data_IF_141884969674
#
_entry.id   IF_141884969674
#
_cell.length_a   1.000
_cell.length_b   1.000
_cell.length_c   1.000
_cell.angle_alpha   90.00
_cell.angle_beta   90.00
_cell.angle_gamma   90.00
#
_symmetry.space_group_name_H-M   'P 1'
#
loop_
_entity.id
_entity.type
_entity.pdbx_description
1 polymer ?
#
# COMPACT_ATOMS: atom_id res chain seq x y z
N UNK A 1 6.00 47.88 24.19
CA UNK A 1 6.85 46.72 24.37
C UNK A 1 6.17 45.64 24.33
N UNK A 2 5.22 45.68 24.37
CA UNK A 2 4.54 44.38 24.30
C UNK A 2 4.28 43.13 23.03
N UNK A 3 3.88 44.39 21.73
CA UNK A 3 4.25 43.86 20.19
C UNK A 3 5.18 43.39 19.65
N UNK A 4 6.09 43.63 20.02
CA UNK A 4 7.71 43.70 19.56
C UNK A 4 8.30 41.94 20.26
N UNK A 5 7.74 42.09 21.25
CA UNK A 5 7.90 40.62 21.91
C UNK A 5 7.48 39.31 21.32
N UNK A 6 6.09 39.93 21.12
CA UNK A 6 4.72 39.06 20.20
C UNK A 6 5.76 38.54 18.92
N UNK A 7 5.52 39.89 18.41
CA UNK A 7 6.38 39.26 16.78
C UNK A 7 7.50 38.55 17.01
N UNK A 8 8.71 38.55 17.87
CA UNK A 8 10.03 38.01 17.88
C UNK A 8 9.47 36.53 18.12
N UNK A 9 8.73 36.79 19.13
CA UNK A 9 7.97 35.00 19.46
C UNK A 9 7.36 34.19 18.15
N UNK A 10 6.85 34.95 17.80
CA UNK A 10 5.73 34.79 16.20
C UNK A 10 7.40 34.18 14.89
N UNK A 11 8.01 35.15 15.14
CA UNK A 11 9.16 34.58 14.00
C UNK A 11 9.93 33.85 14.36
N UNK A 12 10.33 33.25 15.66
CA UNK A 12 10.70 32.52 16.49
C UNK A 12 10.11 31.09 16.64
N UNK A 13 8.46 31.42 16.17
CA UNK A 13 7.83 29.87 16.45
C UNK A 13 7.53 29.15 14.62
N UNK A 14 8.05 30.75 13.78
CA UNK A 14 7.98 30.00 12.15
C UNK A 14 9.41 29.71 12.11
N UNK A 15 10.39 30.04 12.35
CA UNK A 15 11.53 29.76 12.33
C UNK A 15 11.88 27.94 13.10
N UNK A 16 11.27 27.76 14.18
CA UNK A 16 10.96 26.34 14.97
C UNK A 16 9.74 26.09 13.84
N UNK A 17 9.13 26.41 12.33
CA UNK A 17 8.63 25.07 11.72
C UNK A 17 9.90 24.48 11.76
N UNK A 18 9.72 23.02 12.33
CA UNK A 18 11.08 22.51 12.64
C UNK A 18 10.96 21.49 11.21
N UNK A 19 11.95 21.90 10.71
CA UNK A 19 12.96 21.08 9.65
C UNK A 19 13.40 20.16 10.57
N UNK A 20 13.10 19.01 10.28
CA UNK A 20 13.42 17.95 11.42
C UNK A 20 14.54 17.66 10.66
N UNK A 21 15.80 18.49 10.90
CA UNK A 21 17.18 18.25 11.31
C UNK A 21 17.29 16.75 11.85
N UNK A 22 17.44 15.47 11.24
CA UNK A 22 17.69 14.59 11.42
C UNK A 22 19.31 14.37 12.51
N UNK A 23 19.23 14.25 13.62
CA UNK A 23 20.70 13.54 13.68
C UNK A 23 21.18 12.86 13.11
N UNK A 24 22.61 13.06 12.05
CA UNK A 24 22.74 11.99 10.79
C UNK A 24 22.92 10.69 11.82
N UNK A 25 22.44 9.60 11.41
CA UNK A 25 22.62 8.30 11.46
C UNK A 25 23.98 8.08 11.15
N UNK A 26 24.64 7.39 12.08
CA UNK A 26 26.46 6.84 11.79
C UNK A 26 26.05 5.59 10.77
N UNK A 27 27.15 5.93 10.00
CA UNK A 27 27.25 4.82 8.47
C UNK A 27 27.22 3.64 8.64
N UNK A 28 27.49 3.17 9.92
CA UNK A 28 27.82 1.62 10.55
C UNK A 28 26.27 0.96 10.96
N UNK A 29 25.76 2.03 11.52
CA UNK A 29 24.33 1.58 12.13
C UNK A 29 23.32 1.33 11.03
N UNK A 30 23.88 2.01 9.55
CA UNK A 30 22.78 1.83 8.65
C UNK A 30 23.47 0.42 7.47
N UNK A 31 24.15 -0.16 7.94
CA UNK A 31 24.89 -1.21 7.52
C UNK A 31 24.18 -2.59 8.31
N UNK A 32 23.75 -2.36 9.51
CA UNK A 32 23.15 -3.23 10.28
C UNK A 32 22.05 -3.58 10.12
N UNK A 33 21.14 -2.60 9.60
CA UNK A 33 19.91 -2.64 8.95
C UNK A 33 19.11 -3.36 7.94
N UNK A 34 20.23 -3.47 7.14
CA UNK A 34 19.99 -4.09 5.89
C UNK A 34 19.86 -5.61 6.14
N UNK A 35 18.84 -5.81 5.45
CA UNK A 35 18.15 -7.43 5.26
C UNK A 35 19.05 -8.15 4.86
N UNK A 36 19.75 -7.90 3.39
CA UNK A 36 20.35 -8.37 2.33
C UNK A 36 21.60 -7.69 1.89
N UNK A 37 22.32 -8.48 1.18
CA UNK A 37 23.64 -8.40 0.82
C UNK A 37 24.12 -7.32 -0.32
N UNK A 38 24.80 -6.74 0.21
CA UNK A 38 25.90 -5.36 -0.18
C UNK A 38 25.80 -5.68 -1.86
N UNK A 39 25.98 -6.59 -2.40
CA UNK A 39 26.06 -7.13 -3.76
C UNK A 39 24.80 -7.15 -4.75
N UNK A 40 24.00 -7.76 -4.36
CA UNK A 40 22.66 -7.40 -4.80
C UNK A 40 22.07 -5.49 -4.94
N UNK A 41 22.30 -4.93 -3.99
CA UNK A 41 22.54 -3.26 -4.04
C UNK A 41 23.06 -3.06 -4.98
N UNK A 42 24.65 -3.12 -5.32
CA UNK A 42 25.17 -2.61 -6.03
C UNK A 42 25.14 -3.29 -7.76
N UNK A 43 24.28 -4.87 -7.44
CA UNK A 43 23.38 -5.47 -9.09
C UNK A 43 22.18 -4.52 -9.56
N UNK A 44 21.07 -4.08 -8.61
CA UNK A 44 19.96 -3.12 -8.74
C UNK A 44 20.73 -1.76 -9.09
N UNK A 45 21.61 -1.33 -8.62
CA UNK A 45 22.52 0.32 -8.61
C UNK A 45 22.65 0.70 -9.88
N UNK A 46 23.60 -0.70 -10.80
CA UNK A 46 23.74 -0.39 -11.90
C UNK A 46 22.20 0.11 -13.19
N UNK A 47 21.09 -0.15 -12.39
CA UNK A 47 19.88 -0.02 -13.27
C UNK A 47 19.48 1.64 -12.94
N UNK A 48 19.52 1.95 -14.56
CA UNK A 48 19.25 3.96 -14.21
C UNK A 48 17.69 3.40 -13.79
N UNK A 49 16.83 4.34 -12.74
CA UNK A 49 16.31 4.58 -11.85
C UNK A 49 15.56 5.40 -12.93
N UNK A 50 15.59 6.03 -13.52
CA UNK A 50 15.02 7.16 -14.95
C UNK A 50 14.14 5.88 -16.11
N UNK A 51 14.62 4.98 -16.13
CA UNK A 51 14.40 3.83 -17.21
C UNK A 51 13.71 2.82 -16.40
N UNK A 52 13.63 2.51 -15.20
CA UNK A 52 13.22 1.46 -14.18
C UNK A 52 11.49 1.94 -13.95
N UNK A 53 11.49 2.92 -13.96
CA UNK A 53 10.32 3.82 -14.23
C UNK A 53 9.36 3.41 -15.65
N UNK A 54 9.89 2.95 -16.19
CA UNK A 54 8.57 2.43 -17.26
C UNK A 54 8.82 0.88 -17.24
N UNK A 55 7.35 0.44 -17.20
CA UNK A 55 7.29 -0.92 -17.44
C UNK A 55 7.74 -2.13 -17.91
N UNK A 56 8.04 -1.81 -19.39
CA UNK A 56 8.73 -2.48 -19.98
C UNK A 56 10.27 -2.66 -20.03
N UNK A 57 10.64 -1.76 -19.55
CA UNK A 57 12.06 -1.64 -18.70
C UNK A 57 12.49 -2.33 -17.86
N UNK A 58 11.69 -2.46 -16.87
CA UNK A 58 11.57 -2.80 -15.74
C UNK A 58 10.83 -4.53 -15.55
N UNK A 59 10.02 -4.93 -16.22
CA UNK A 59 9.90 -5.90 -16.90
C UNK A 59 10.72 -6.76 -17.51
N UNK A 60 12.03 -6.20 -18.49
CA UNK A 60 12.92 -7.21 -18.71
C UNK A 60 13.90 -7.03 -18.50
N UNK A 61 14.07 -6.15 -17.50
CA UNK A 61 15.29 -6.40 -16.57
C UNK A 61 14.92 -7.27 -15.21
N UNK A 62 13.76 -7.23 -14.59
CA UNK A 62 13.30 -8.51 -13.92
C UNK A 62 13.36 -9.98 -14.12
N UNK A 63 12.86 -10.29 -15.52
CA UNK A 63 12.74 -11.00 -16.41
C UNK A 63 14.09 -11.88 -16.86
N UNK A 64 15.12 -11.44 -16.63
CA UNK A 64 16.78 -11.36 -17.06
C UNK A 64 17.04 -11.97 -16.07
N UNK A 65 16.99 -11.05 -14.55
CA UNK A 65 17.20 -11.75 -13.39
C UNK A 65 16.58 -13.09 -13.06
N UNK A 66 15.24 -13.23 -13.02
CA UNK A 66 14.70 -14.97 -13.01
C UNK A 66 15.14 -15.80 -13.57
N UNK A 67 15.69 -15.25 -14.87
CA UNK A 67 16.32 -16.57 -15.73
C UNK A 67 17.54 -16.71 -15.49
N UNK A 68 18.18 -16.18 -14.86
CA UNK A 68 19.61 -16.20 -14.04
C UNK A 68 19.69 -17.47 -13.33
N UNK A 69 20.35 -18.43 -14.17
CA UNK A 69 20.28 -19.97 -13.57
C UNK A 69 21.88 -19.84 -11.74
N UNK A 70 22.54 -18.77 -12.21
CA UNK A 70 23.16 -18.21 -11.16
C UNK A 70 22.42 -17.58 -9.80
N UNK A 71 21.33 -16.91 -9.80
CA UNK A 71 20.73 -16.41 -8.73
C UNK A 71 19.73 -17.37 -7.91
N UNK A 72 19.68 -17.05 -7.03
CA UNK A 72 19.27 -18.37 -5.76
C UNK A 72 17.94 -17.31 -5.61
N UNK A 73 16.41 -18.36 -5.80
CA UNK A 73 15.44 -17.90 -4.98
C UNK A 73 15.10 -16.94 -4.30
N UNK A 74 16.25 -16.48 -3.08
CA UNK A 74 16.19 -15.57 -2.23
C UNK A 74 16.62 -14.26 -2.35
N UNK A 75 17.86 -14.45 -3.61
CA UNK A 75 18.44 -13.15 -4.26
C UNK A 75 17.72 -12.75 -5.22
N UNK A 76 16.76 -13.12 -5.77
CA UNK A 76 15.59 -13.23 -6.83
C UNK A 76 14.93 -12.37 -6.11
N UNK A 77 13.98 -12.36 -5.07
CA UNK A 77 13.06 -11.44 -4.65
C UNK A 77 13.68 -10.16 -3.87
N UNK A 78 14.78 -10.05 -3.56
CA UNK A 78 15.32 -8.98 -3.19
C UNK A 78 15.67 -8.27 -4.06
N UNK A 79 16.31 -8.80 -5.65
CA UNK A 79 16.52 -8.09 -6.62
C UNK A 79 15.24 -7.41 -6.81
N UNK A 80 14.03 -8.29 -7.13
CA UNK A 80 12.14 -7.38 -7.43
C UNK A 80 12.48 -7.10 -6.31
N UNK A 81 12.07 -6.97 -5.18
CA UNK A 81 12.35 -5.71 -3.94
C UNK A 81 13.20 -4.37 -4.00
N UNK A 82 14.19 -4.70 -3.86
CA UNK A 82 15.18 -3.51 -4.52
C UNK A 82 15.02 -2.93 -5.69
N UNK A 83 14.56 -3.59 -6.69
CA UNK A 83 13.68 -2.60 -8.11
C UNK A 83 12.77 -2.02 -7.68
N UNK A 84 11.88 -2.64 -7.38
CA UNK A 84 10.04 -2.01 -6.70
C UNK A 84 11.12 -0.66 -5.71
N UNK A 85 11.80 -0.99 -5.12
CA UNK A 85 12.59 0.35 -3.80
C UNK A 85 13.10 1.50 -4.43
N UNK A 86 13.69 1.12 -5.48
CA UNK A 86 14.37 2.00 -6.55
C UNK A 86 13.33 2.94 -6.77
N UNK A 87 12.27 2.14 -7.84
CA UNK A 87 11.25 3.33 -8.43
C UNK A 87 9.78 4.17 -7.12
N UNK A 88 10.73 3.66 -5.94
CA UNK A 88 9.74 3.68 -4.74
C UNK A 88 7.96 3.53 -5.17
N UNK A 89 7.96 2.34 -5.20
CA UNK A 89 7.18 1.28 -5.44
C UNK A 89 6.91 -0.14 -4.22
N UNK A 90 8.13 -0.49 -4.00
CA UNK A 90 8.34 -1.28 -2.50
C UNK A 90 8.35 -0.56 -1.63
N UNK A 91 7.55 -0.19 -0.39
CA UNK A 91 7.68 0.30 0.85
C UNK A 91 6.97 -1.03 1.78
N UNK A 92 7.49 -0.52 3.16
CA UNK A 92 7.59 -1.00 4.27
C UNK A 92 7.77 0.21 4.85
N UNK A 93 6.63 0.42 5.58
CA UNK A 93 6.12 1.94 6.03
C UNK A 93 5.88 3.39 5.63
N UNK A 94 5.27 3.39 4.27
CA UNK A 94 4.99 4.48 3.59
C UNK A 94 4.69 4.66 2.25
N UNK A 95 3.62 5.11 1.50
CA UNK A 95 3.44 5.56 0.32
C UNK A 95 3.45 6.90 -0.13
N UNK A 96 4.87 7.75 -0.95
CA UNK A 96 4.31 8.85 -1.60
C UNK A 96 3.50 8.94 -2.31
N UNK A 97 2.24 9.91 -1.82
CA UNK A 97 1.05 10.26 -2.56
C UNK A 97 1.22 11.80 -3.16
N UNK A 98 1.12 11.83 -4.35
CA UNK A 98 1.55 13.45 -4.61
C UNK A 98 0.06 14.24 -4.24
N UNK A 99 -0.20 15.33 -4.12
CA UNK A 99 -1.12 16.38 -3.74
C UNK A 99 -2.10 16.42 -4.92
N UNK A 100 -1.07 16.30 -6.35
CA UNK A 100 -2.11 16.39 -7.26
C UNK A 100 -3.24 14.77 -7.72
N UNK A 101 -3.08 13.35 -6.72
CA UNK A 101 -3.59 12.24 -6.85
C UNK A 101 -4.06 11.97 -5.96
N UNK A 102 -4.40 11.05 -6.00
CA UNK A 102 -5.40 10.16 -4.58
C UNK A 102 -4.88 9.09 -3.88
N UNK A 103 -4.74 8.64 -3.16
CA UNK A 103 -4.20 7.51 -2.41
C UNK A 103 -4.73 6.11 -3.90
N UNK A 104 -6.04 6.43 -3.46
CA UNK A 104 -7.10 5.12 -4.28
C UNK A 104 -6.46 4.90 -6.00
N UNK A 105 -6.61 6.31 -6.49
CA UNK A 105 -6.08 6.48 -8.06
C UNK A 105 -4.44 5.86 -8.19
N UNK A 106 -3.36 5.96 -6.85
CA UNK A 106 -2.16 6.28 -7.11
C UNK A 106 -2.13 3.99 -7.18
N UNK A 107 -2.80 3.81 -5.97
CA UNK A 107 -3.12 2.38 -5.63
C UNK A 107 -3.41 1.57 -6.77
N UNK A 108 -4.82 2.21 -7.55
CA UNK A 108 -4.97 1.47 -8.39
C UNK A 108 -4.17 1.38 -10.07
N UNK A 109 -3.47 2.55 -10.36
CA UNK A 109 -2.64 2.71 -11.10
C UNK A 109 -1.28 1.61 -11.22
N UNK A 110 -0.71 1.30 -9.61
CA UNK A 110 0.12 0.56 -9.19
C UNK A 110 -0.49 -1.12 -9.84
N UNK A 111 -1.77 -1.35 -9.18
CA UNK A 111 -2.91 -2.38 -9.46
C UNK A 111 -2.52 -2.87 -10.89
N UNK A 112 -3.10 -1.95 -11.70
CA UNK A 112 -3.05 -2.05 -13.06
C UNK A 112 -1.55 -2.81 -13.79
N UNK A 113 -0.61 -2.14 -13.43
CA UNK A 113 0.67 -2.58 -13.49
C UNK A 113 1.37 -3.86 -13.04
N UNK A 114 1.26 -3.92 -11.88
CA UNK A 114 0.89 -5.49 -11.37
C UNK A 114 0.10 -6.49 -12.29
N UNK A 115 -0.96 -6.19 -12.69
CA UNK A 115 -1.52 -6.97 -13.25
C UNK A 115 -0.73 -7.37 -14.64
N UNK A 116 -0.50 -6.09 -15.27
CA UNK A 116 0.81 -6.48 -16.84
C UNK A 116 1.87 -7.04 -16.21
N UNK A 117 2.73 -7.02 -15.58
CA UNK A 117 3.59 -7.94 -14.79
C UNK A 117 3.32 -9.28 -14.90
N UNK A 118 2.26 -10.02 -14.61
CA UNK A 118 2.12 -11.06 -14.33
C UNK A 118 1.67 -11.72 -15.58
N UNK A 119 0.76 -11.13 -16.45
CA UNK A 119 0.69 -11.14 -17.95
C UNK A 119 1.99 -11.68 -18.32
N UNK A 120 3.26 -10.93 -18.14
CA UNK A 120 4.66 -11.23 -18.83
C UNK A 120 5.05 -12.35 -18.19
N UNK A 121 4.91 -12.02 -16.96
CA UNK A 121 6.02 -13.05 -16.07
C UNK A 121 5.92 -14.44 -15.94
N UNK A 122 4.29 -14.89 -15.78
CA UNK A 122 3.84 -16.13 -15.80
C UNK A 122 4.52 -16.97 -16.79
N UNK A 123 4.36 -15.79 -17.87
CA UNK A 123 5.28 -16.92 -19.78
C UNK A 123 6.25 -17.39 -19.49
N UNK A 124 7.11 -16.80 -17.90
CA UNK A 124 8.62 -17.30 -18.05
C UNK A 124 8.69 -18.72 -17.56
N UNK A 125 8.36 -19.59 -17.30
CA UNK A 125 8.12 -20.87 -16.81
C UNK A 125 9.37 -20.89 -15.69
N UNK A 126 9.16 -20.12 -14.94
CA UNK A 126 10.09 -19.96 -13.60
C UNK A 126 9.01 -20.63 -12.67
N UNK A 127 9.98 -21.42 -11.59
CA UNK A 127 8.80 -22.80 -10.87
C UNK A 127 8.59 -21.74 -9.46
N UNK A 128 7.75 -21.30 -9.75
CA UNK A 128 6.69 -20.30 -8.51
C UNK A 128 6.85 -20.72 -6.85
N UNK A 129 6.89 -22.19 -7.08
CA UNK A 129 6.61 -22.86 -5.70
C UNK A 129 7.99 -22.58 -4.71
N UNK A 130 9.24 -22.09 -5.43
CA UNK A 130 10.67 -21.71 -4.60
C UNK A 130 9.93 -20.19 -4.11
N UNK A 131 9.43 -19.64 -4.28
CA UNK A 131 8.87 -17.99 -3.91
C UNK A 131 8.05 -18.74 -2.74
N UNK A 132 6.81 -19.52 -2.96
CA UNK A 132 5.60 -19.69 -1.98
C UNK A 132 6.80 -20.42 -0.91
N UNK A 133 7.71 -20.91 -0.99
CA UNK A 133 8.21 -21.69 0.08
C UNK A 133 8.84 -20.69 1.11
N UNK A 134 9.89 -19.93 0.21
CA UNK A 134 10.06 -19.07 0.89
C UNK A 134 8.75 -18.13 1.97
N UNK A 135 8.01 -17.48 1.19
CA UNK A 135 7.45 -16.78 2.00
C UNK A 135 6.60 -17.24 3.33
N UNK A 136 7.06 -18.90 3.15
CA UNK A 136 5.82 -19.67 4.67
C UNK A 136 7.24 -20.59 5.82
N UNK A 137 8.14 -20.02 4.98
CA UNK A 137 9.25 -20.14 6.04
C UNK A 137 10.03 -19.54 6.83
N UNK A 138 10.17 -18.47 6.33
CA UNK A 138 10.62 -17.40 6.41
C UNK A 138 10.26 -16.07 6.56
N UNK A 139 8.91 -16.42 7.10
CA UNK A 139 7.91 -15.16 7.39
C UNK A 139 8.27 -14.16 8.75
N UNK A 140 8.93 -15.49 9.80
CA UNK A 140 9.00 -14.55 11.15
C UNK A 140 10.55 -13.95 11.09
N UNK A 141 11.46 -14.57 10.52
CA UNK A 141 12.73 -13.90 10.56
C UNK A 141 13.01 -13.28 9.44
N UNK A 142 12.21 -13.18 8.23
CA UNK A 142 13.02 -12.34 7.52
C UNK A 142 11.26 -11.48 6.82
N UNK A 143 10.70 -10.80 6.89
CA UNK A 143 9.07 -10.51 6.64
C UNK A 143 9.39 -9.88 5.63
N UNK A 144 10.35 -9.07 4.87
CA UNK A 144 10.35 -8.24 3.66
C UNK A 144 10.63 -9.30 2.74
N UNK A 145 11.38 -10.12 2.60
CA UNK A 145 11.69 -11.21 2.25
C UNK A 145 10.65 -12.21 1.77
N UNK A 146 9.75 -12.77 2.47
CA UNK A 146 8.43 -13.51 2.85
C UNK A 146 7.26 -12.56 2.25
N UNK A 147 6.99 -11.23 2.17
CA UNK A 147 5.96 -10.55 1.63
C UNK A 147 6.41 -10.38 0.29
N UNK A 148 7.40 -9.89 -0.21
CA UNK A 148 7.74 -10.00 -1.51
C UNK A 148 8.08 -11.28 -2.25
N UNK A 149 8.66 -12.12 -1.79
CA UNK A 149 7.80 -13.65 -2.06
C UNK A 149 6.54 -13.90 -2.67
N UNK A 150 5.92 -13.85 -1.84
CA UNK A 150 4.36 -13.64 -1.90
C UNK A 150 3.76 -13.30 -3.17
N UNK A 151 4.38 -11.80 -3.77
CA UNK A 151 4.22 -11.12 -4.14
C UNK A 151 4.95 -11.95 -5.85
N UNK A 152 5.90 -11.59 -5.53
CA UNK A 152 7.18 -12.39 -7.22
C UNK A 152 6.06 -13.59 -7.74
N UNK A 153 5.76 -14.57 -6.24
CA UNK A 153 5.28 -16.02 -6.58
C UNK A 153 4.09 -15.56 -7.20
N UNK A 154 3.08 -14.89 -7.14
CA UNK A 154 1.96 -14.52 -7.45
C UNK A 154 1.84 -14.25 -9.12
N UNK A 155 3.21 -13.33 -9.25
CA UNK A 155 3.52 -12.73 -10.55
C UNK A 155 3.84 -13.86 -11.70
N UNK A 156 4.77 -14.61 -11.13
CA UNK A 156 5.54 -16.15 -12.01
C UNK A 156 4.20 -17.05 -11.98
N UNK A 157 3.20 -17.32 -11.35
CA UNK A 157 2.96 -18.42 -11.30
C UNK A 157 1.51 -18.45 -12.42
N UNK A 158 2.35 -19.82 -12.84
CA UNK A 158 1.18 -20.62 -13.91
C UNK A 158 -0.33 -20.84 -14.13
N UNK A 159 -0.90 -21.31 -12.57
CA UNK A 159 -2.28 -21.42 -12.29
C UNK A 159 -2.42 -20.82 -10.51
N UNK A 160 -2.86 -19.53 -11.16
CA UNK A 160 -2.61 -18.57 -9.59
C UNK A 160 -3.69 -18.99 -9.04
N UNK A 161 -4.66 -19.60 -9.01
CA UNK A 161 -5.89 -19.76 -7.62
C UNK A 161 -5.62 -20.93 -7.15
N UNK A 162 -4.82 -22.00 -8.04
CA UNK A 162 -4.06 -23.27 -7.18
C UNK A 162 -3.00 -22.10 -5.83
N UNK A 163 -2.17 -21.31 -6.23
CA UNK A 163 -1.14 -20.99 -5.80
C UNK A 163 -2.17 -19.83 -4.85
N UNK A 164 -3.52 -19.16 -5.08
CA UNK A 164 -3.41 -18.47 -3.83
C UNK A 164 -4.35 -19.09 -2.92
N UNK A 165 -4.84 -20.27 -3.13
CA UNK A 165 -5.59 -21.40 -2.21
C UNK A 165 -4.91 -21.53 -1.00
N UNK A 166 -3.78 -22.34 -1.29
CA UNK A 166 -2.54 -22.82 -0.61
C UNK A 166 -1.84 -21.62 0.30
N UNK A 167 -2.05 -19.93 -0.55
CA UNK A 167 -0.94 -19.02 0.71
C UNK A 167 -2.84 -18.50 1.56
N UNK A 168 -3.57 -18.58 1.00
CA UNK A 168 -4.68 -17.92 2.24
C UNK A 168 -4.77 -18.84 3.01
N UNK A 169 -4.49 -20.18 3.13
CA UNK A 169 -4.45 -21.07 4.25
C UNK A 169 -3.33 -20.83 5.22
N UNK A 170 -2.29 -21.12 4.63
CA UNK A 170 -1.24 -20.71 5.34
C UNK A 170 -0.73 -19.42 5.54
N UNK A 171 -1.61 -18.45 5.63
CA UNK A 171 -1.51 -17.06 6.10
C UNK A 171 -2.07 -17.13 7.30
N UNK A 172 -3.19 -17.66 7.24
CA UNK A 172 -4.87 -17.77 8.00
C UNK A 172 -3.80 -18.63 9.01
N UNK A 173 -3.09 -19.48 9.54
CA UNK A 173 -2.46 -20.72 9.46
C UNK A 173 -0.89 -20.49 10.59
N UNK A 174 -0.24 -18.89 9.93
CA UNK A 174 0.95 -18.27 10.82
C UNK A 174 0.34 -17.42 11.77
N UNK A 175 -0.86 -16.82 11.59
CA UNK A 175 -1.43 -15.86 12.52
C UNK A 175 -0.70 -14.39 12.13
N UNK A 176 -0.25 -14.74 10.60
CA UNK A 176 0.00 -13.04 10.45
C UNK A 176 -0.62 -11.69 10.10
N UNK A 177 -2.41 -12.10 10.85
CA UNK A 177 -3.10 -10.74 10.75
C UNK A 177 -3.06 -10.66 12.39
N UNK A 178 -2.56 -11.42 13.26
CA UNK A 178 -2.69 -11.08 14.76
C UNK A 178 -0.94 -10.47 15.10
N UNK A 179 0.18 -10.48 14.31
CA UNK A 179 1.37 -9.82 13.93
C UNK A 179 1.28 -8.54 14.57
N UNK A 180 2.08 -7.78 14.79
CA UNK A 180 2.49 -6.40 14.74
C UNK A 180 1.93 -5.64 13.60
N UNK A 181 1.43 -4.56 13.56
CA UNK A 181 0.87 -3.76 12.66
C UNK A 181 1.99 -3.30 11.17
N UNK A 182 2.60 -3.47 11.62
CA UNK A 182 3.86 -3.03 10.05
C UNK A 182 4.08 -4.18 9.65
N UNK A 183 4.01 -5.47 9.83
CA UNK A 183 4.02 -6.81 9.52
C UNK A 183 2.87 -7.25 8.60
N UNK A 184 1.67 -7.10 9.01
CA UNK A 184 0.36 -7.03 8.82
C UNK A 184 0.43 -6.33 7.75
N UNK A 185 0.51 -5.01 7.87
CA UNK A 185 0.06 -4.30 6.64
C UNK A 185 1.11 -4.43 5.39
N UNK A 186 2.41 -4.67 5.37
CA UNK A 186 2.79 -5.37 4.41
C UNK A 186 2.74 -6.33 3.63
N UNK A 187 2.30 -7.19 4.44
CA UNK A 187 1.23 -8.45 3.80
C UNK A 187 -0.10 -8.04 3.22
N UNK A 188 -0.80 -7.02 3.71
CA UNK A 188 -2.08 -6.63 3.31
C UNK A 188 -1.59 -5.96 1.73
N UNK A 189 -0.57 -4.92 1.99
CA UNK A 189 -0.47 -4.23 1.00
C UNK A 189 -0.08 -4.92 -0.31
N UNK A 190 0.91 -6.10 0.06
CA UNK A 190 1.49 -7.44 -0.97
C UNK A 190 0.32 -7.61 -1.70
N UNK A 191 -0.71 -8.21 -0.54
CA UNK A 191 -2.01 -9.12 -1.22
C UNK A 191 -2.71 -7.92 -2.14
N UNK A 192 -2.81 -6.64 -1.65
CA UNK A 192 -3.93 -6.03 -2.36
C UNK A 192 -3.14 -5.88 -3.74
N UNK A 193 -1.72 -5.42 -3.49
CA UNK A 193 -1.19 -5.80 -5.17
C UNK A 193 -1.88 -6.89 -5.88
N UNK A 194 -1.35 -7.83 -5.13
CA UNK A 194 -1.76 -9.35 -6.18
C UNK A 194 -3.35 -9.81 -6.52
N UNK A 195 -3.82 -9.34 -6.03
CA UNK A 195 -5.75 -9.35 -6.13
C UNK A 195 -5.73 -8.70 -7.74
N UNK A 196 -5.04 -7.90 -7.71
CA UNK A 196 -5.18 -6.76 -9.42
C UNK A 196 -4.54 -7.92 -9.96
N UNK A 197 -3.50 -8.70 -10.07
CA UNK A 197 -3.22 -9.75 -10.81
C UNK A 197 -4.10 -10.82 -11.10
N UNK A 198 -5.56 -11.00 -10.43
CA UNK A 198 -6.44 -12.02 -11.17
C UNK A 198 -7.77 -11.22 -11.52
N UNK A 199 -7.52 -9.77 -12.37
CA UNK A 199 -9.18 -9.20 -12.61
C UNK A 199 -9.21 -9.83 -13.93
N UNK A 200 -8.45 -10.60 -14.90
CA UNK A 200 -9.03 -11.32 -16.23
C UNK A 200 -9.02 -13.06 -15.88
N UNK A 201 -9.69 -13.39 -14.49
CA UNK A 201 -9.63 -14.96 -14.56
C UNK A 201 -10.90 -15.44 -14.66
N UNK A 202 -11.78 -15.63 -15.59
CA UNK A 202 -13.29 -15.69 -15.33
C UNK A 202 -13.30 -16.81 -14.00
N UNK A 203 -14.05 -16.22 -13.42
CA UNK A 203 -14.28 -16.46 -11.83
C UNK A 203 -15.71 -17.19 -12.17
N UNK A 204 -16.14 -18.29 -12.10
CA UNK A 204 -16.99 -18.58 -11.88
C UNK A 204 -17.80 -18.72 -10.65
N UNK A 205 -18.04 -18.18 -9.73
CA UNK A 205 -17.95 -17.75 -8.56
C UNK A 205 -18.31 -16.14 -8.36
N UNK A 206 -19.11 -15.26 -8.40
CA UNK A 206 -19.46 -14.28 -7.91
C UNK A 206 -18.60 -13.53 -6.98
N UNK A 207 -18.14 -13.85 -6.72
CA UNK A 207 -16.79 -13.45 -5.22
C UNK A 207 -15.78 -14.37 -5.83
N UNK A 208 -14.50 -13.86 -6.43
CA UNK A 208 -13.28 -13.78 -6.39
C UNK A 208 -12.71 -14.14 -5.03
N UNK A 209 -12.10 -15.44 -4.76
CA UNK A 209 -11.61 -15.96 -3.44
C UNK A 209 -10.89 -14.72 -2.77
N UNK A 210 -10.39 -13.74 -3.61
CA UNK A 210 -9.89 -12.68 -2.85
C UNK A 210 -10.50 -11.54 -2.17
N UNK A 211 -11.85 -10.94 -3.02
CA UNK A 211 -13.12 -10.03 -2.30
C UNK A 211 -13.16 -11.00 -0.95
N UNK A 212 -13.98 -11.97 -1.04
CA UNK A 212 -13.85 -12.68 0.47
C UNK A 212 -12.82 -12.73 1.46
N UNK A 213 -11.77 -12.91 1.02
CA UNK A 213 -10.36 -13.18 1.67
C UNK A 213 -10.33 -11.30 2.43
N UNK A 214 -10.94 -10.34 1.43
CA UNK A 214 -10.19 -8.71 1.82
C UNK A 214 -11.53 -8.63 2.74
N UNK A 215 -12.57 -8.97 2.57
CA UNK A 215 -13.56 -8.78 3.56
C UNK A 215 -13.73 -9.40 4.86
N UNK A 216 -12.87 -10.83 4.95
CA UNK A 216 -12.49 -11.55 5.77
C UNK A 216 -12.11 -10.82 7.16
N UNK A 217 -10.78 -10.50 6.47
CA UNK A 217 -9.87 -9.59 6.91
C UNK A 217 -10.72 -8.33 7.95
N UNK A 218 -11.15 -7.32 7.21
CA UNK A 218 -11.51 -6.17 7.01
C UNK A 218 -12.62 -5.84 8.31
N UNK A 219 -13.51 -7.75 8.25
CA UNK A 219 -14.49 -8.12 9.63
C UNK A 219 -14.21 -8.77 10.83
N UNK A 220 -12.52 -9.24 10.75
CA UNK A 220 -12.38 -10.01 11.69
C UNK A 220 -11.07 -9.66 12.59
N UNK A 221 -10.24 -8.29 12.01
CA UNK A 221 -9.40 -8.24 12.35
C UNK A 221 -9.62 -6.45 13.16
N UNK A 222 -8.60 -6.27 13.59
CA UNK A 222 -8.40 -4.80 13.92
C UNK A 222 -7.42 -4.14 13.29
N UNK A 223 -7.85 -3.73 11.99
CA UNK A 223 -7.27 -2.92 10.87
C UNK A 223 -7.22 -1.50 11.21
N UNK A 224 -5.85 -0.93 11.06
CA UNK A 224 -6.00 0.21 10.68
C UNK A 224 -6.10 0.86 9.86
N UNK A 225 -6.30 2.04 9.86
CA UNK A 225 -6.91 2.77 8.77
C UNK A 225 -6.49 2.58 7.43
N UNK A 226 -5.05 2.80 6.98
CA UNK A 226 -4.12 2.31 6.17
C UNK A 226 -4.54 0.65 5.45
N UNK A 227 -4.51 0.09 6.35
CA UNK A 227 -4.96 -1.38 6.10
C UNK A 227 -6.02 -1.33 5.29
N UNK A 228 -7.41 -1.11 6.22
CA UNK A 228 -8.56 -0.85 5.49
C UNK A 228 -8.60 -0.11 4.23
N UNK A 229 -7.80 0.70 4.03
CA UNK A 229 -8.09 1.32 2.40
C UNK A 229 -6.90 0.60 1.30
N UNK A 230 -5.90 -0.37 1.48
CA UNK A 230 -5.26 -1.50 1.24
C UNK A 230 -6.46 -2.29 0.57
N UNK A 231 -7.51 -2.90 1.89
CA UNK A 231 -8.24 -4.09 2.12
C UNK A 231 -9.36 -4.05 0.68
N UNK A 232 -10.17 -2.41 0.58
CA UNK A 232 -11.31 -2.26 0.25
C UNK A 232 -10.54 -1.57 -1.55
N UNK A 233 -9.77 -1.25 -1.91
CA UNK A 233 -8.95 -1.48 -3.30
C UNK A 233 -8.59 -2.51 -3.47
N UNK A 234 -8.41 -3.37 -2.93
CA UNK A 234 -8.29 -4.99 -3.11
C UNK A 234 -9.39 -5.72 -3.28
N UNK A 235 -10.49 -4.75 -2.84
CA UNK A 235 -12.33 -5.38 -3.55
C UNK A 235 -12.37 -4.61 -4.98
N UNK A 236 -12.14 -3.51 -5.10
CA UNK A 236 -12.52 -2.25 -6.24
C UNK A 236 -12.71 -3.38 -7.44
N UNK A 237 -11.78 -4.34 -7.65
CA UNK A 237 -12.20 -4.79 -9.26
C UNK A 237 -12.37 -6.62 -9.30
N UNK A 238 -13.83 -6.31 -8.05
CA UNK A 238 -15.06 -7.30 -8.13
C UNK A 238 -15.76 -7.44 -9.04
N UNK A 239 -15.74 -8.55 -10.17
CA UNK A 239 -16.61 -8.11 -11.26
C UNK A 239 -17.61 -7.76 -11.20
N UNK A 240 -18.68 -8.52 -10.05
CA UNK A 240 -19.70 -7.85 -9.37
C UNK A 240 -19.67 -6.56 -9.26
N UNK A 241 -20.68 -5.47 -9.84
CA UNK A 241 -20.41 -3.72 -9.34
C UNK A 241 -21.89 -3.68 -8.11
N UNK A 242 -22.68 -4.85 -8.00
CA UNK A 242 -23.99 -4.46 -7.16
C UNK A 242 -23.22 -5.06 -5.92
N UNK A 243 -22.06 -6.31 -6.00
CA UNK A 243 -21.52 -7.05 -4.78
C UNK A 243 -20.76 -5.53 -3.97
N UNK A 244 -20.13 -4.95 -5.02
CA UNK A 244 -18.68 -4.26 -4.80
C UNK A 244 -19.73 -3.21 -4.05
N UNK A 245 -20.41 -2.43 -4.34
CA UNK A 245 -21.63 -1.46 -3.85
C UNK A 245 -21.85 -1.77 -2.45
N UNK A 246 -22.55 -3.18 -2.54
CA UNK A 246 -23.02 -3.50 -1.18
C UNK A 246 -21.95 -3.70 0.01
N UNK A 247 -21.02 -4.27 -0.54
CA UNK A 247 -19.52 -4.53 0.84
C UNK A 247 -18.59 -3.36 1.08
N UNK A 248 -19.05 -2.14 0.32
CA UNK A 248 -18.38 -0.57 0.45
C UNK A 248 -19.63 0.25 1.15
N UNK A 249 -20.43 -0.65 1.01
CA UNK A 249 -21.66 -0.09 1.91
C UNK A 249 -21.91 -0.43 3.46
N UNK A 250 -21.68 -1.87 3.41
CA UNK A 250 -21.51 -2.59 4.82
C UNK A 250 -20.16 -2.32 5.73
N UNK A 251 -18.70 -1.61 4.91
CA UNK A 251 -17.70 -1.06 5.57
C UNK A 251 -17.93 0.65 6.14
N UNK A 252 -18.39 1.26 5.15
CA UNK A 252 -19.06 2.37 5.62
C UNK A 252 -20.00 2.64 6.14
N UNK A 253 -20.83 2.05 6.82
CA UNK A 253 -21.88 1.70 7.99
C UNK A 253 -21.26 1.09 9.27
N UNK A 254 -20.33 0.80 9.05
CA UNK A 254 -19.62 -0.24 10.33
C UNK A 254 -18.56 0.53 11.14
N UNK A 255 -18.15 1.59 10.04
CA UNK A 255 -16.84 2.51 10.75
C UNK A 255 -17.51 3.11 11.91
N UNK A 256 -16.67 3.18 12.79
CA UNK A 256 -17.05 3.66 13.95
C UNK A 256 -15.71 4.37 14.48
N UNK A 257 -14.26 4.20 14.13
CA UNK A 257 -13.11 5.10 14.36
C UNK A 257 -13.20 6.33 13.84
N UNK A 258 -13.04 7.09 14.61
CA UNK A 258 -14.10 8.74 14.10
C UNK A 258 -12.36 9.43 13.28
N UNK A 259 -11.05 8.48 13.48
CA UNK A 259 -10.15 9.13 13.20
C UNK A 259 -10.20 8.65 11.62
N UNK A 260 -11.13 7.46 11.20
CA UNK A 260 -10.59 7.28 9.76
C UNK A 260 -10.95 7.79 8.81
N UNK A 261 -10.92 8.66 8.56
CA UNK A 261 -11.37 9.37 7.63
C UNK A 261 -10.78 9.42 6.02
N UNK A 262 -9.28 9.25 5.76
CA UNK A 262 -8.77 8.34 4.95
C UNK A 262 -9.50 7.90 3.97
N UNK A 263 -9.94 6.39 5.04
CA UNK A 263 -10.91 5.23 4.74
C UNK A 263 -11.83 5.77 4.08
N UNK A 264 -12.66 6.35 4.78
CA UNK A 264 -14.29 6.92 4.24
C UNK A 264 -14.13 7.65 3.42
N UNK A 265 -13.06 8.40 2.64
CA UNK A 265 -12.50 8.85 1.63
C UNK A 265 -12.66 8.17 0.54
N UNK A 266 -11.60 7.01 0.51
CA UNK A 266 -10.75 6.43 -0.27
C UNK A 266 -12.18 5.16 -0.69
N UNK A 267 -12.98 4.55 0.23
CA UNK A 267 -14.71 4.36 -0.26
C UNK A 267 -15.40 5.20 -1.33
N UNK A 268 -15.51 6.39 -0.87
CA UNK A 268 -16.37 6.61 -1.93
C UNK A 268 -15.13 7.34 -3.17
N UNK A 269 -14.35 7.33 -3.54
CA UNK A 269 -13.02 7.51 -4.37
C UNK A 269 -13.46 6.31 -5.48
N UNK A 270 -13.51 5.19 -4.69
CA UNK A 270 -13.41 3.94 -5.41
C UNK A 270 -14.73 3.72 -6.16
N UNK A 271 -16.04 4.26 -4.78
CA UNK A 271 -17.57 3.94 -5.69
C UNK A 271 -17.45 4.98 -7.49
N UNK A 272 -17.20 5.96 -7.04
CA UNK A 272 -16.83 7.02 -7.88
C UNK A 272 -16.53 6.54 -9.17
N UNK A 273 -15.28 6.24 -9.16
CA UNK A 273 -14.47 5.80 -10.34
C UNK A 273 -15.01 4.11 -10.76
N UNK A 274 -16.30 3.90 -9.92
CA UNK A 274 -17.26 2.84 -10.56
C UNK A 274 -18.37 3.12 -11.66
N UNK A 275 -19.09 4.25 -10.72
CA UNK A 275 -20.66 4.58 -11.00
C UNK A 275 -20.71 6.08 -11.98
N UNK A 276 -21.70 6.19 -12.89
CA UNK A 276 -22.04 7.20 -13.44
C UNK A 276 -21.96 8.32 -12.40
N UNK A 277 -22.05 9.74 -13.08
CA UNK A 277 -22.28 10.82 -11.61
C UNK A 277 -23.69 10.39 -11.03
N UNK A 278 -24.78 10.42 -11.94
CA UNK A 278 -25.91 10.14 -11.06
C UNK A 278 -26.06 9.07 -9.86
N UNK A 279 -25.85 8.22 -10.36
CA UNK A 279 -25.63 6.62 -9.56
C UNK A 279 -24.60 6.97 -8.14
N UNK A 280 -23.63 7.97 -8.35
CA UNK A 280 -22.81 8.24 -7.42
C UNK A 280 -23.48 9.17 -6.44
N UNK A 281 -23.96 10.12 -7.00
CA UNK A 281 -24.81 11.09 -6.04
C UNK A 281 -25.99 10.00 -5.55
N UNK A 282 -27.03 9.38 -6.15
CA UNK A 282 -27.77 8.27 -5.40
C UNK A 282 -26.99 7.73 -3.88
N UNK A 283 -26.03 6.92 -4.63
CA UNK A 283 -24.99 6.52 -3.53
C UNK A 283 -24.43 7.19 -1.82
N UNK A 284 -24.17 8.65 -2.67
CA UNK A 284 -23.87 9.52 -1.40
C UNK A 284 -25.55 9.96 -0.69
N UNK A 285 -26.33 10.25 -0.91
CA UNK A 285 -27.25 10.44 -0.66
C UNK A 285 -28.03 8.77 0.52
N UNK A 286 -28.13 7.86 -0.01
CA UNK A 286 -28.24 6.84 0.71
C UNK A 286 -27.23 6.61 1.75
N UNK A 287 -26.01 6.64 2.07
CA UNK A 287 -25.16 6.81 3.05
C UNK A 287 -25.08 7.61 3.52
N UNK A 288 -25.79 8.78 2.95
CA UNK A 288 -25.97 10.12 4.44
C UNK A 288 -27.12 10.13 5.54
N UNK A 289 -28.31 9.57 4.36
CA UNK A 289 -29.46 9.14 4.85
C UNK A 289 -29.42 7.46 5.96
N UNK A 290 -28.09 6.81 5.76
CA UNK A 290 -28.42 5.84 7.11
C UNK A 290 -27.39 6.55 8.37
N UNK A 291 -26.42 7.34 7.89
CA UNK A 291 -25.57 7.95 8.36
C UNK A 291 -26.58 8.98 9.60
N UNK A 292 -27.35 9.12 9.04
CA UNK A 292 -28.33 10.67 9.91
C UNK A 292 -28.77 10.53 10.61
N UNK A 293 -29.10 8.81 11.78
CA UNK A 293 -30.02 8.52 12.86
C UNK A 293 -29.11 9.05 14.07
N UNK A 294 -27.82 9.03 14.20
CA UNK A 294 -27.04 8.61 15.12
C UNK A 294 -26.02 9.76 15.42
N UNK A 295 -25.99 10.04 16.94
CA UNK A 295 -24.81 11.27 17.48
C UNK A 295 -23.28 10.31 17.13
N UNK A 296 -23.36 8.68 16.90
CA UNK A 296 -22.34 8.72 17.47
C UNK A 296 -21.90 8.61 15.75
N UNK A 297 -22.48 8.71 14.81
CA UNK A 297 -22.25 8.77 13.11
C UNK A 297 -21.79 10.43 12.66
N UNK A 298 -21.98 11.44 12.87
CA UNK A 298 -22.08 12.92 12.89
C UNK A 298 -20.83 13.30 12.41
N UNK A 299 -19.87 12.35 12.72
CA UNK A 299 -18.28 12.88 11.99
C UNK A 299 -18.39 12.55 10.84
N UNK A 300 -18.59 11.34 10.31
CA UNK A 300 -18.53 10.68 9.19
C UNK A 300 -19.65 11.19 7.76
N UNK A 301 -20.68 12.09 8.26
CA UNK A 301 -21.65 13.24 8.12
C UNK A 301 -20.91 14.15 7.58
N UNK A 302 -20.27 14.75 8.84
CA UNK A 302 -19.66 15.71 8.17
C UNK A 302 -18.28 16.03 7.15
N UNK A 303 -17.56 14.49 7.29
CA UNK A 303 -16.90 14.22 5.68
C UNK A 303 -17.73 14.24 4.71
N UNK A 304 -18.96 13.69 4.92
CA UNK A 304 -19.32 13.36 3.25
C UNK A 304 -20.33 15.13 3.05
N UNK A 305 -20.39 15.89 3.82
CA UNK A 305 -21.17 17.21 3.47
C UNK A 305 -19.91 18.22 3.17
N UNK A 306 -18.40 18.32 3.76
CA UNK A 306 -18.04 18.74 3.17
C UNK A 306 -16.72 18.62 2.13
N UNK A 307 -16.66 17.56 1.82
CA UNK A 307 -15.53 17.01 1.42
C UNK A 307 -15.88 16.16 -0.13
N UNK A 308 -17.43 16.03 -0.03
CA UNK A 308 -18.11 15.33 -1.41
C UNK A 308 -19.21 16.42 -1.63
N UNK A 309 -20.22 16.91 -0.91
CA UNK A 309 -21.37 17.50 -1.14
C UNK A 309 -20.83 18.86 -1.88
N UNK A 310 -19.98 19.65 -0.74
CA UNK A 310 -19.72 20.74 -0.71
C UNK A 310 -18.46 21.25 -1.82
N UNK A 311 -17.75 19.81 -2.71
CA UNK A 311 -17.47 19.92 -3.66
C UNK A 311 -18.27 19.22 -4.84
N UNK A 312 -19.56 19.39 -5.15
CA UNK A 312 -20.26 18.89 -5.89
C UNK A 312 -20.38 17.46 -6.17
N UNK A 313 -19.78 16.63 -5.44
CA UNK A 313 -19.85 15.37 -5.58
C UNK A 313 -18.35 14.81 -5.84
N UNK A 314 -17.78 15.58 -6.21
CA UNK A 314 -16.41 15.27 -6.13
C UNK A 314 -15.55 15.16 -5.20
N UNK A 315 -14.71 13.59 -4.72
CA UNK A 315 -14.53 13.05 -3.50
C UNK A 315 -13.25 14.26 -3.35
N UNK A 316 -13.15 15.23 -2.58
CA UNK A 316 -11.48 15.65 -2.17
C UNK A 316 -10.83 14.62 -1.08
N UNK A 317 -10.23 14.27 -1.89
CA UNK A 317 -9.59 12.64 -0.93
C UNK A 317 -8.41 13.45 0.48
N UNK A 318 -7.32 14.68 0.18
CA UNK A 318 -6.57 15.66 0.80
C UNK A 318 -7.46 16.51 1.55
N UNK A 319 -8.55 17.32 1.20
CA UNK A 319 -9.35 18.39 2.15
C UNK A 319 -9.59 17.45 3.38
N UNK A 320 -8.70 17.79 4.55
CA UNK A 320 -8.44 17.35 6.16
C UNK A 320 -7.37 16.90 6.53
N UNK A 321 -6.17 16.38 5.38
CA UNK A 321 -5.00 15.71 5.43
C UNK A 321 -3.98 17.06 5.91
N UNK A 322 -3.66 17.14 7.48
CA UNK A 322 -2.33 18.16 7.30
C UNK A 322 -0.93 18.43 6.61
N UNK A 323 -1.60 18.20 5.05
CA UNK A 323 -0.44 17.92 3.94
C UNK A 323 0.71 19.28 3.88
N UNK A 324 1.65 19.12 4.80
CA UNK A 324 2.44 20.82 4.91
C UNK A 324 3.43 20.55 3.71
N UNK A 325 4.06 19.10 2.73
CA UNK A 325 4.87 18.73 2.26
C UNK A 325 4.57 18.41 0.55
N UNK A 326 3.12 18.76 0.04
CA UNK A 326 3.14 18.71 -1.25
C UNK A 326 2.75 16.88 -1.54
N UNK A 327 3.05 16.16 -0.67
CA UNK A 327 2.98 14.83 -0.62
C UNK A 327 2.63 14.25 0.70
N UNK A 328 1.11 13.36 0.86
CA UNK A 328 1.06 12.40 1.44
C UNK A 328 1.82 11.18 1.61
N UNK A 329 2.15 10.62 3.17
CA UNK A 329 2.99 9.71 3.52
C UNK A 329 1.96 8.73 4.03
N UNK A 330 1.71 7.90 3.62
CA UNK A 330 1.18 6.50 4.23
C UNK A 330 2.15 5.52 5.32
N UNK A 331 2.24 5.86 6.47
CA UNK A 331 3.36 5.31 7.56
C UNK A 331 1.97 4.25 7.94
N UNK A 332 3.09 2.92 7.62
CA UNK A 332 1.44 1.86 8.46
C UNK A 332 2.30 2.06 9.94
N UNK A 333 1.36 1.91 11.18
CA UNK A 333 1.72 2.96 12.06
C UNK A 333 2.64 2.22 13.01
N UNK A 334 3.19 3.17 13.78
CA UNK A 334 4.39 2.25 14.65
C UNK A 334 5.44 2.91 13.57
N UNK A 335 5.98 2.45 12.58
CA UNK A 335 7.24 2.96 11.94
C UNK A 335 7.52 4.39 12.15
N UNK A 336 8.40 4.99 12.83
CA UNK A 336 8.96 6.27 13.37
C UNK A 336 10.27 6.27 12.13
N UNK A 337 9.83 7.45 11.35
CA UNK A 337 10.22 8.10 10.19
C UNK A 337 11.35 9.07 10.59
N UNK A 338 12.45 9.04 10.27
CA UNK A 338 13.51 10.08 10.03
C UNK A 338 13.88 10.27 8.46
N UNK A 339 14.01 11.60 8.08
CA UNK A 339 14.43 12.46 6.63
C UNK A 339 15.39 12.79 7.14
N UNK A 340 17.11 12.19 6.13
CA UNK A 340 17.64 12.55 6.26
C UNK A 340 18.40 13.45 4.13
N UNK A 341 19.42 14.06 4.45
CA UNK A 341 19.97 14.76 2.86
C UNK A 341 19.78 13.67 1.97
N UNK A 342 20.40 12.74 2.32
CA UNK A 342 20.80 11.76 1.46
C UNK A 342 19.06 10.12 1.40
N UNK A 343 18.62 10.69 2.02
CA UNK A 343 17.27 9.24 2.14
C UNK A 343 16.62 9.30 3.57
N UNK A 344 15.50 8.15 3.85
CA UNK A 344 15.07 8.39 4.80
C UNK A 344 15.15 6.77 5.32
N UNK A 345 15.19 7.30 6.81
CA UNK A 345 14.47 6.10 7.59
C UNK A 345 13.70 5.81 8.36
N UNK A 346 13.18 4.62 8.02
CA UNK A 346 11.73 4.07 8.87
C UNK A 346 12.48 2.83 9.64
N UNK A 347 11.54 3.36 11.09
CA UNK A 347 12.01 2.23 12.01
C UNK A 347 11.18 1.98 12.94
N UNK A 348 11.22 0.88 13.83
CA UNK A 348 10.56 0.82 15.19
C UNK A 348 11.42 -0.29 16.20
N UNK A 349 10.92 -0.39 17.09
CA UNK A 349 11.71 -1.83 17.86
C UNK A 349 12.35 -3.10 18.16
N UNK A 350 11.72 -3.45 16.10
CA UNK A 350 12.17 -4.52 15.81
C UNK A 350 12.85 -4.76 14.34
N UNK A 351 12.29 -3.47 13.85
CA UNK A 351 12.29 -3.32 12.51
C UNK A 351 13.33 -1.91 12.13
N UNK A 352 13.88 -1.86 11.11
CA UNK A 352 14.44 -0.72 10.31
C UNK A 352 14.75 -1.11 9.00
N UNK A 353 14.56 0.08 7.98
CA UNK A 353 14.79 0.14 6.87
C UNK A 353 15.24 1.25 5.94
N UNK A 354 15.93 1.71 5.73
CA UNK A 354 16.62 3.32 4.87
C UNK A 354 16.35 3.29 3.73
N UNK A 355 15.72 3.68 2.56
CA UNK A 355 15.21 4.80 1.77
C UNK A 355 15.88 5.44 1.10
N UNK A 356 17.24 5.18 0.21
CA UNK A 356 18.16 6.58 0.03
C UNK A 356 17.30 7.52 -1.04
N UNK A 357 17.32 8.60 -1.14
CA UNK A 357 17.16 9.84 -1.94
C UNK A 357 17.75 9.66 -3.44
N UNK A 358 17.14 8.93 -4.39
CA UNK A 358 17.84 8.73 -5.99
C UNK A 358 17.58 10.13 -6.74
N UNK A 359 17.59 10.96 -5.77
CA UNK A 359 17.56 12.21 -6.98
C UNK A 359 19.06 13.07 -6.94
N UNK A 360 20.23 12.74 -7.04
CA UNK A 360 20.95 13.15 -7.49
C UNK A 360 21.65 13.24 -8.65
#
# INVERSE_FOLDING_TARGET
MKLKVFLCTLILCCFLGTSVYAENMPKDKLSEIREYPETLVQQVDKYDVNKLVNDDYFLRTLSKELKNKNTTAEEKVYIFYLMMQKIRWAFCGGLDVPLSDNYAHNSLFQCITIYKYRQRLSKLGIDDKQFFDLTFNDIEEKPILAAYSFLLGSLVAKDINNSLSVCKDALLEKDVFEKPTWFRSMFIHNMMLMSQALINIPHEDPYSDYSRICHTILGHFDCKEEEKEDLVIGQFFDSNIDNFGSVITHHLLNEKNRDNDCFVLTCFNLVQNRLDEDNFKFFVNMILEDTSESEEDAWKKNIIENHIIANDYNVDYFAGMNVKTGIYKKSWDDISMIAYDDGILYYDDNYAEFQPNNNK
#
